data_IF_489739737180
#
_entry.id   IF_489739737180
#
_cell.length_a   1.000
_cell.length_b   1.000
_cell.length_c   1.000
_cell.angle_alpha   90.00
_cell.angle_beta   90.00
_cell.angle_gamma   90.00
#
_symmetry.space_group_name_H-M   'P 1'
#
loop_
_entity.id
_entity.type
_entity.pdbx_description
1 polymer ?
#
# COMPACT_ATOMS: atom_id res chain seq x y z
N UNK A 1 -12.75 17.47 3.88
CA UNK A 1 -12.32 16.16 4.26
C UNK A 1 -10.85 16.84 4.45
N UNK A 2 -10.89 17.44 5.77
CA UNK A 2 -9.57 17.99 6.44
C UNK A 2 -8.71 16.87 6.29
N UNK A 3 -7.69 17.29 5.44
CA UNK A 3 -6.34 16.60 5.49
C UNK A 3 -5.48 16.01 6.73
N UNK A 4 -5.51 14.88 7.27
CA UNK A 4 -5.60 14.48 8.87
C UNK A 4 -4.20 14.82 8.91
N UNK A 5 -2.79 15.42 8.00
CA UNK A 5 -1.81 15.82 8.14
C UNK A 5 -1.14 17.54 8.40
N UNK A 6 -2.06 17.81 7.18
CA UNK A 6 -2.02 19.25 6.42
C UNK A 6 -0.33 18.84 6.08
N UNK A 7 -0.21 17.60 5.78
CA UNK A 7 1.28 17.54 4.78
C UNK A 7 1.54 17.31 3.67
N UNK A 8 1.91 17.42 2.53
CA UNK A 8 2.24 17.40 1.01
C UNK A 8 2.76 15.87 0.81
N UNK A 9 2.51 15.50 -0.24
CA UNK A 9 2.60 14.09 -1.00
C UNK A 9 3.92 13.98 -0.51
N UNK A 10 5.23 14.70 -0.86
CA UNK A 10 6.79 14.10 -0.89
C UNK A 10 6.99 14.75 0.69
N UNK A 11 6.50 15.43 1.12
CA UNK A 11 6.59 15.31 2.71
C UNK A 11 6.49 14.27 3.24
N UNK A 12 5.03 13.64 3.07
CA UNK A 12 5.13 12.06 3.74
C UNK A 12 5.48 11.04 3.33
N UNK A 13 6.00 10.69 1.68
CA UNK A 13 6.95 10.21 0.97
C UNK A 13 8.75 10.63 1.74
N UNK A 14 8.78 11.33 2.02
CA UNK A 14 9.74 11.93 2.76
C UNK A 14 9.70 11.12 4.54
N UNK A 15 8.85 11.26 4.76
CA UNK A 15 8.97 10.38 6.39
C UNK A 15 8.47 9.10 6.26
N UNK A 16 7.82 8.15 5.44
CA UNK A 16 7.76 7.04 5.45
C UNK A 16 9.59 6.56 4.50
N UNK A 17 10.07 6.98 3.75
CA UNK A 17 11.60 6.41 3.38
C UNK A 17 12.34 6.78 4.76
N UNK A 18 12.02 7.42 5.95
CA UNK A 18 12.80 6.89 7.30
C UNK A 18 12.30 5.55 8.23
N UNK A 19 10.88 5.17 7.89
CA UNK A 19 10.76 4.23 8.66
C UNK A 19 11.19 2.76 8.13
N UNK A 20 10.96 1.88 8.93
CA UNK A 20 11.57 0.34 8.43
C UNK A 20 10.43 0.05 7.66
N UNK A 21 11.24 -0.90 6.67
CA UNK A 21 10.61 -2.26 6.03
C UNK A 21 9.48 -2.79 6.77
N UNK A 22 8.35 -3.12 6.43
CA UNK A 22 7.31 -3.68 7.39
C UNK A 22 6.69 -3.21 8.06
N UNK A 23 7.03 -1.51 8.61
CA UNK A 23 6.51 -0.94 9.38
C UNK A 23 6.05 -1.28 10.75
N UNK A 24 7.47 -2.28 11.60
CA UNK A 24 7.20 -2.53 12.72
C UNK A 24 6.01 -3.60 12.87
N UNK A 25 5.75 -4.09 12.06
CA UNK A 25 4.44 -5.31 11.27
C UNK A 25 3.22 -4.41 11.66
N UNK A 26 2.92 -3.47 10.94
CA UNK A 26 1.71 -2.61 10.43
C UNK A 26 1.29 -3.09 9.37
N UNK A 27 0.60 -3.43 9.05
CA UNK A 27 -0.15 -3.97 7.93
C UNK A 27 -1.63 -3.13 7.13
N UNK A 28 -1.29 -2.78 6.18
CA UNK A 28 -2.92 -2.14 5.86
C UNK A 28 -3.06 -2.91 4.91
N UNK A 29 -4.66 -3.16 4.39
CA UNK A 29 -5.59 -3.79 3.80
C UNK A 29 -6.13 -2.93 3.01
N UNK A 30 -5.58 -2.57 1.64
CA UNK A 30 -5.78 -1.47 0.53
C UNK A 30 -7.61 -1.22 0.19
N UNK A 31 -8.59 -2.05 0.73
CA UNK A 31 -9.84 -2.61 0.10
C UNK A 31 -10.78 -1.34 0.14
N UNK A 32 -10.60 0.01 0.30
CA UNK A 32 -11.32 1.00 0.88
C UNK A 32 -12.58 0.65 0.58
N UNK A 33 -12.82 0.20 -1.15
CA UNK A 33 -13.82 0.16 -1.64
C UNK A 33 -14.36 -1.08 -2.12
N UNK A 34 -14.14 -2.19 -1.45
CA UNK A 34 -13.54 -3.17 -2.07
C UNK A 34 -13.13 -3.53 -2.89
N UNK A 35 -12.58 -5.07 -3.41
CA UNK A 35 -11.76 -5.52 -4.46
C UNK A 35 -12.26 -6.43 -5.96
N UNK A 36 -11.24 -6.53 -6.33
CA UNK A 36 -12.15 -7.10 -7.62
C UNK A 36 -10.56 -8.44 -7.69
N UNK A 37 -9.85 -7.98 -7.36
CA UNK A 37 -8.52 -9.39 -7.77
C UNK A 37 -8.14 -9.51 -6.27
N UNK A 38 -8.29 -10.12 -4.95
CA UNK A 38 -9.63 -11.01 -5.42
C UNK A 38 -11.30 -10.73 -5.39
N UNK A 39 -11.82 -11.57 -5.88
CA UNK A 39 -13.76 -10.72 -5.69
C UNK A 39 -13.67 -10.90 -4.75
N UNK A 40 -13.73 -9.74 -3.67
CA UNK A 40 -14.00 -9.16 -2.20
C UNK A 40 -14.95 -7.95 -2.74
N UNK A 41 -15.79 -8.02 -3.28
CA UNK A 41 -16.69 -6.69 -3.67
C UNK A 41 -17.42 -6.02 -2.30
N UNK A 42 -17.46 -6.61 -0.97
CA UNK A 42 -17.61 -6.06 -0.20
C UNK A 42 -16.82 -5.74 1.28
N UNK A 43 -15.01 -6.07 0.91
CA UNK A 43 -14.54 -6.22 1.36
C UNK A 43 -14.54 -4.72 1.92
N UNK A 44 -13.54 -3.99 3.10
CA UNK A 44 -13.15 -2.75 3.65
C UNK A 44 -11.39 -2.79 3.41
N UNK A 45 -11.04 -1.80 3.61
CA UNK A 45 -9.82 -1.19 4.13
C UNK A 45 -9.83 -1.63 5.83
N UNK A 46 -8.45 -1.46 6.08
CA UNK A 46 -7.60 -2.20 7.16
C UNK A 46 -6.43 -1.85 7.66
N UNK A 47 -6.08 -1.41 8.88
CA UNK A 47 -5.06 -0.82 9.91
C UNK A 47 -4.97 -1.93 10.74
N UNK A 48 -3.93 -3.36 10.69
CA UNK A 48 -3.45 -4.26 11.20
C UNK A 48 -2.44 -3.46 12.47
N UNK A 49 -1.72 -4.35 13.22
CA UNK A 49 -1.01 -4.60 14.30
C UNK A 49 -0.45 -3.12 14.50
N UNK A 50 -1.25 -2.18 14.94
CA UNK A 50 -1.30 -1.32 15.86
C UNK A 50 -0.89 -1.22 17.22
N UNK A 51 -0.08 -0.48 17.31
CA UNK A 51 1.00 -0.56 18.79
C UNK A 51 1.15 0.83 19.34
N UNK A 52 1.16 1.17 20.61
CA UNK A 52 1.80 2.64 21.08
C UNK A 52 2.47 3.20 19.89
N UNK A 53 2.35 4.72 19.05
CA UNK A 53 3.23 5.28 18.09
C UNK A 53 3.25 4.74 16.88
N UNK A 54 2.34 3.86 16.41
CA UNK A 54 2.15 3.58 15.36
C UNK A 54 1.37 4.59 14.16
N UNK A 55 0.61 5.38 14.91
CA UNK A 55 -0.58 6.54 14.40
C UNK A 55 0.96 7.37 13.76
N UNK A 56 1.62 7.53 13.21
CA UNK A 56 2.49 8.77 12.89
C UNK A 56 2.76 9.00 11.34
N UNK A 57 2.46 9.71 10.63
CA UNK A 57 2.04 10.19 9.51
C UNK A 57 2.89 9.14 8.20
N UNK A 58 4.65 9.06 8.49
CA UNK A 58 5.44 8.58 7.99
C UNK A 58 5.12 6.80 7.68
N UNK A 59 4.75 6.46 9.01
CA UNK A 59 4.62 4.80 9.66
C UNK A 59 3.45 4.41 8.24
N UNK A 60 1.95 5.27 9.09
CA UNK A 60 0.70 4.69 8.09
C UNK A 60 0.96 5.29 6.23
N UNK A 61 1.64 6.07 6.42
CA UNK A 61 1.57 5.98 4.65
C UNK A 61 2.90 5.21 4.29
N UNK A 62 3.99 4.75 5.07
CA UNK A 62 4.85 4.05 4.00
C UNK A 62 3.66 2.21 4.23
N UNK A 63 2.79 2.51 5.31
CA UNK A 63 2.29 1.09 5.54
C UNK A 63 1.28 0.85 4.02
N UNK A 64 0.79 2.17 3.98
CA UNK A 64 -0.50 1.99 3.10
C UNK A 64 0.64 1.81 1.18
N UNK A 65 2.03 2.39 1.67
CA UNK A 65 2.38 1.83 0.17
C UNK A 65 2.88 0.36 0.17
N UNK A 66 3.35 -0.15 0.85
CA UNK A 66 3.47 -1.63 1.46
C UNK A 66 2.26 -2.22 0.98
N UNK A 67 1.34 -1.80 1.87
CA UNK A 67 -0.08 -2.67 1.41
C UNK A 67 -0.68 -2.57 0.15
N UNK A 68 -0.46 -1.28 -0.77
CA UNK A 68 -0.69 -0.94 -2.21
C UNK A 68 -0.18 -1.83 -3.41
N UNK A 69 1.40 -2.21 -2.36
CA UNK A 69 2.35 -2.91 -3.50
C UNK A 69 2.24 -4.26 -3.25
N UNK A 70 1.84 -4.89 -2.08
CA UNK A 70 1.51 -6.30 -1.83
C UNK A 70 0.28 -6.34 -2.75
N UNK A 71 -0.77 -5.61 -2.45
CA UNK A 71 -2.13 -5.89 -3.18
C UNK A 71 -1.61 -6.04 -4.81
N UNK A 72 -1.33 -5.54 -5.70
CA UNK A 72 -0.38 -5.59 -6.59
C UNK A 72 0.29 -6.75 -7.21
N UNK A 73 1.06 -7.20 -6.12
CA UNK A 73 1.51 -8.23 -6.09
C UNK A 73 0.61 -9.70 -6.06
N UNK A 74 -0.38 -9.53 -4.92
CA UNK A 74 -1.15 -11.05 -5.10
C UNK A 74 -1.76 -11.09 -6.71
N UNK A 75 -1.93 -9.98 -7.16
CA UNK A 75 -2.49 -10.01 -8.76
C UNK A 75 -1.93 -10.82 -9.84
N UNK A 76 -0.52 -10.12 -9.37
CA UNK A 76 0.95 -10.62 -10.03
C UNK A 76 0.74 -12.09 -9.65
N UNK A 77 1.20 -12.48 -8.42
CA UNK A 77 1.20 -14.25 -8.35
C UNK A 77 -0.18 -14.90 -9.11
N UNK A 78 -1.03 -13.86 -8.60
CA UNK A 78 -2.44 -14.91 -9.75
C UNK A 78 -2.20 -15.06 -11.15
N UNK A 79 -1.73 -13.98 -12.12
CA UNK A 79 -1.02 -14.63 -13.36
C UNK A 79 -0.25 -15.68 -13.56
N UNK A 80 0.73 -15.58 -12.72
CA UNK A 80 2.04 -16.37 -12.67
C UNK A 80 1.18 -18.04 -12.53
N UNK A 81 0.32 -18.32 -11.33
CA UNK A 81 -0.51 -19.26 -10.94
C UNK A 81 -1.38 -19.77 -11.85
N UNK A 82 -1.44 -18.91 -13.15
CA UNK A 82 -2.07 -19.51 -14.36
C UNK A 82 -0.81 -19.52 -15.74
N UNK A 83 0.09 -19.75 -15.21
CA UNK A 83 1.01 -20.31 -16.42
C UNK A 83 1.66 -19.17 -17.08
N UNK A 84 1.22 -17.45 -16.57
CA UNK A 84 1.80 -16.32 -17.62
C UNK A 84 2.92 -15.92 -16.87
N UNK A 85 4.07 -16.01 -18.00
CA UNK A 85 5.01 -15.37 -17.57
C UNK A 85 5.17 -13.95 -18.05
N UNK A 86 6.36 -13.83 -16.84
CA UNK A 86 6.80 -12.23 -16.89
C UNK A 86 8.04 -11.83 -16.83
N UNK A 87 8.91 -11.28 -18.00
CA UNK A 87 10.16 -11.29 -17.79
C UNK A 87 10.44 -9.30 -17.87
N UNK A 88 9.35 -8.86 -17.63
CA UNK A 88 9.80 -7.49 -17.92
C UNK A 88 7.91 -6.55 -17.02
N UNK A 89 8.39 -5.70 -15.88
CA UNK A 89 7.68 -4.93 -15.02
C UNK A 89 7.85 -3.74 -15.64
N UNK A 90 6.48 -2.93 -16.18
CA UNK A 90 6.37 -1.89 -17.01
C UNK A 90 5.69 -0.68 -15.89
N UNK A 91 6.04 -0.18 -14.88
CA UNK A 91 5.14 1.01 -14.32
C UNK A 91 4.83 2.40 -15.28
N UNK A 92 3.36 2.67 -15.18
CA UNK A 92 2.69 3.56 -15.87
C UNK A 92 1.89 4.40 -15.33
N UNK A 93 1.30 5.52 -15.38
CA UNK A 93 -0.04 6.08 -14.62
C UNK A 93 0.39 7.30 -13.34
N UNK A 94 -0.43 7.53 -12.78
CA UNK A 94 0.03 8.53 -11.55
C UNK A 94 0.71 8.84 -10.73
N UNK A 95 0.68 6.75 -9.89
CA UNK A 95 1.31 6.78 -9.04
C UNK A 95 2.81 5.84 -9.36
N UNK A 96 3.19 5.88 -10.62
CA UNK A 96 4.26 5.93 -11.41
C UNK A 96 5.58 6.87 -10.96
N UNK A 97 5.02 7.80 -10.46
CA UNK A 97 5.78 9.51 -10.12
C UNK A 97 5.93 9.79 -8.72
N UNK A 98 5.84 8.74 -7.90
CA UNK A 98 6.45 8.43 -6.38
C UNK A 98 7.47 7.47 -6.20
N UNK A 99 8.57 8.73 -5.67
CA UNK A 99 10.06 8.21 -5.76
C UNK A 99 10.46 7.64 -4.54
#
# INVERSE_FOLDING_TARGET
VTASYSMGHDELTSLAAKEPVGCHGVTFLPYLTGERTPNWPHATGCLLGLGPGAMRPGLVYRAAMEGVTFAMRAGFERMQALGVHCDELRLVGGGSKNA
#
